data_IF_450072663651
#
_entry.id   IF_450072663651
#
_cell.length_a   1.000
_cell.length_b   1.000
_cell.length_c   1.000
_cell.angle_alpha   90.00
_cell.angle_beta   90.00
_cell.angle_gamma   90.00
#
_symmetry.space_group_name_H-M   'P 1'
#
loop_
_entity.id
_entity.type
_entity.pdbx_description
1 polymer ?
2 polymer ?
3 non-polymer ?
4 non-polymer ?
5 water ?
#
# COMPACT_ATOMS: atom_id res chain seq x y z
N UNK A 1 -2.77 -2.27 -16.38
CA UNK A 1 -3.27 -1.15 -15.53
C UNK A 1 -2.16 -0.10 -15.56
N UNK A 2 -2.22 0.85 -14.64
CA UNK A 2 -1.11 1.81 -14.68
C UNK A 2 0.12 1.24 -13.94
N UNK A 3 1.18 1.09 -14.70
CA UNK A 3 2.48 0.64 -14.18
C UNK A 3 3.28 1.83 -13.66
N UNK A 4 3.88 1.69 -12.50
CA UNK A 4 4.69 2.78 -11.91
C UNK A 4 6.11 2.25 -11.84
N UNK A 5 7.00 2.70 -12.69
CA UNK A 5 8.41 2.18 -12.70
C UNK A 5 9.32 3.08 -11.88
N UNK A 6 9.94 2.48 -10.89
CA UNK A 6 10.82 3.20 -9.97
C UNK A 6 12.31 2.93 -10.24
N UNK A 7 12.96 4.08 -10.39
CA UNK A 7 14.38 4.19 -10.70
C UNK A 7 15.10 4.90 -9.56
N UNK A 8 16.18 4.34 -9.03
CA UNK A 8 16.73 3.04 -9.35
C UNK A 8 16.06 2.00 -8.47
N UNK A 9 16.08 0.73 -8.83
CA UNK A 9 15.48 -0.34 -8.02
C UNK A 9 16.12 -0.39 -6.62
N UNK A 10 17.43 -0.08 -6.67
CA UNK A 10 18.23 -0.07 -5.43
C UNK A 10 19.11 1.18 -5.45
N UNK A 11 19.13 1.81 -4.29
CA UNK A 11 19.96 3.00 -4.16
C UNK A 11 20.83 2.93 -2.91
N UNK A 12 22.10 2.63 -3.07
CA UNK A 12 23.13 2.61 -1.99
C UNK A 12 23.46 4.06 -1.63
N UNK A 13 23.31 4.38 -0.38
CA UNK A 13 23.55 5.73 0.14
C UNK A 13 24.40 5.67 1.41
N UNK A 14 24.80 6.90 1.72
CA UNK A 14 25.55 7.17 2.96
C UNK A 14 24.63 8.09 3.78
N UNK A 15 24.65 7.87 5.10
CA UNK A 15 23.86 8.77 5.97
C UNK A 15 24.32 10.21 5.65
N UNK A 16 23.33 11.11 5.56
CA UNK A 16 23.62 12.52 5.26
C UNK A 16 23.56 12.86 3.79
N UNK A 17 23.42 11.84 2.95
CA UNK A 17 23.32 12.07 1.51
C UNK A 17 21.99 12.78 1.20
N UNK A 18 22.00 13.44 0.04
CA UNK A 18 20.80 14.08 -0.53
C UNK A 18 20.51 13.18 -1.76
N UNK A 19 19.32 12.61 -1.75
CA UNK A 19 18.94 11.70 -2.84
C UNK A 19 17.59 12.07 -3.44
N UNK A 20 17.43 11.66 -4.67
CA UNK A 20 16.20 11.82 -5.46
C UNK A 20 15.93 10.45 -6.11
N UNK A 21 14.70 10.01 -5.89
CA UNK A 21 14.20 8.74 -6.49
C UNK A 21 13.03 9.09 -7.44
N UNK A 22 12.92 8.28 -8.47
CA UNK A 22 11.96 8.44 -9.56
C UNK A 22 10.90 7.35 -9.69
N UNK A 23 9.74 7.80 -10.11
CA UNK A 23 8.55 6.98 -10.36
C UNK A 23 7.95 7.38 -11.70
N UNK A 24 8.06 6.53 -12.70
CA UNK A 24 7.51 6.93 -13.99
C UNK A 24 6.20 6.18 -14.22
N UNK A 25 5.15 6.90 -14.53
CA UNK A 25 3.82 6.34 -14.76
C UNK A 25 3.68 5.85 -16.20
N UNK A 26 3.07 4.69 -16.46
CA UNK A 26 2.90 4.17 -17.83
C UNK A 26 1.82 4.97 -18.58
N UNK A 27 0.95 5.67 -17.87
CA UNK A 27 -0.13 6.47 -18.46
C UNK A 27 -0.16 7.82 -17.73
N UNK A 28 -0.53 8.87 -18.44
CA UNK A 28 -0.62 10.22 -17.86
C UNK A 28 -1.58 10.25 -16.67
N UNK A 29 -1.20 11.00 -15.65
CA UNK A 29 -2.03 11.15 -14.44
C UNK A 29 -2.77 12.49 -14.50
N UNK A 30 -2.81 13.02 -15.72
CA UNK A 30 -3.54 14.28 -15.96
C UNK A 30 -4.58 14.02 -17.05
N UNK A 31 -4.91 12.75 -17.32
CA UNK A 31 -5.87 12.43 -18.39
C UNK A 31 -7.32 12.54 -17.96
N UNK A 32 -7.55 12.72 -16.67
CA UNK A 32 -8.92 12.84 -16.13
C UNK A 32 -8.89 13.93 -15.05
N UNK A 33 -9.94 13.95 -14.27
CA UNK A 33 -10.22 14.86 -13.17
C UNK A 33 -9.37 14.62 -11.92
N UNK A 34 -8.73 13.47 -11.91
CA UNK A 34 -7.88 13.16 -10.72
C UNK A 34 -6.48 13.43 -11.23
N UNK A 35 -6.10 14.69 -11.15
CA UNK A 35 -4.77 15.05 -11.66
C UNK A 35 -3.71 14.75 -10.61
N UNK A 36 -2.67 14.07 -11.08
CA UNK A 36 -1.49 13.69 -10.33
C UNK A 36 -1.71 13.10 -8.95
N UNK A 37 -2.59 12.14 -8.84
CA UNK A 37 -2.81 11.46 -7.55
C UNK A 37 -1.66 10.44 -7.39
N UNK A 38 -0.48 10.95 -7.14
CA UNK A 38 0.74 10.17 -6.95
C UNK A 38 1.30 10.38 -5.53
N UNK A 39 1.33 9.26 -4.81
CA UNK A 39 1.73 9.12 -3.41
C UNK A 39 2.97 8.24 -3.27
N UNK A 40 3.56 8.39 -2.11
CA UNK A 40 4.80 7.67 -1.74
C UNK A 40 4.70 7.06 -0.35
N UNK A 41 5.04 5.78 -0.25
CA UNK A 41 5.03 5.05 1.00
C UNK A 41 6.48 4.54 1.26
N UNK A 42 6.78 4.47 2.55
CA UNK A 42 8.05 3.92 3.02
C UNK A 42 7.73 2.63 3.81
N UNK A 43 8.33 1.56 3.37
CA UNK A 43 8.24 0.28 4.08
C UNK A 43 9.61 0.04 4.75
N UNK A 44 9.69 0.46 6.01
CA UNK A 44 10.92 0.25 6.80
C UNK A 44 10.97 -1.26 7.12
N UNK A 45 12.19 -1.77 7.09
CA UNK A 45 12.42 -3.20 7.36
C UNK A 45 11.80 -3.68 8.66
N UNK A 46 10.96 -4.70 8.57
CA UNK A 46 10.26 -5.29 9.70
C UNK A 46 9.01 -4.56 10.14
N UNK A 47 8.77 -3.44 9.44
CA UNK A 47 7.56 -2.64 9.77
C UNK A 47 6.62 -2.57 8.58
N UNK A 48 5.44 -2.01 8.82
CA UNK A 48 4.42 -1.79 7.80
C UNK A 48 4.73 -0.49 7.01
N UNK A 49 4.09 -0.38 5.86
CA UNK A 49 4.23 0.80 4.99
C UNK A 49 3.61 2.01 5.66
N UNK A 50 4.28 3.14 5.51
CA UNK A 50 3.84 4.42 6.07
C UNK A 50 3.73 5.45 4.92
N UNK A 51 2.70 6.30 5.00
CA UNK A 51 2.46 7.33 4.00
C UNK A 51 3.47 8.45 4.28
N UNK A 52 4.17 8.86 3.24
CA UNK A 52 5.19 9.93 3.36
C UNK A 52 4.66 11.24 2.76
N UNK A 53 4.27 11.15 1.53
CA UNK A 53 3.73 12.16 0.63
C UNK A 53 2.55 11.64 -0.19
N UNK A 54 1.55 12.47 -0.35
CA UNK A 54 0.39 12.12 -1.17
C UNK A 54 0.14 13.29 -2.11
N UNK A 55 -0.42 12.92 -3.23
CA UNK A 55 -0.75 13.95 -4.24
C UNK A 55 0.46 14.83 -4.52
N UNK A 56 1.55 14.19 -4.93
CA UNK A 56 2.84 14.62 -5.37
C UNK A 56 3.78 15.29 -4.37
N UNK A 57 3.24 16.26 -3.69
CA UNK A 57 4.02 17.11 -2.79
C UNK A 57 3.56 17.23 -1.35
N UNK A 58 2.43 16.68 -1.03
CA UNK A 58 1.91 16.81 0.34
C UNK A 58 2.53 15.85 1.36
N UNK A 59 3.23 16.44 2.33
CA UNK A 59 3.83 15.65 3.41
C UNK A 59 2.71 15.22 4.39
N UNK A 60 2.72 13.90 4.57
CA UNK A 60 1.73 13.32 5.48
C UNK A 60 2.23 13.66 6.91
N UNK A 61 1.26 13.48 7.77
CA UNK A 61 1.31 13.58 9.20
C UNK A 61 2.52 12.79 9.71
N UNK A 62 3.37 13.49 10.45
CA UNK A 62 4.59 12.92 11.02
C UNK A 62 5.77 12.91 10.06
N UNK A 63 5.67 13.52 8.87
CA UNK A 63 6.79 13.45 7.90
C UNK A 63 7.72 14.65 8.04
N UNK A 64 8.94 14.30 8.43
CA UNK A 64 10.01 15.26 8.64
C UNK A 64 10.13 16.09 7.38
N UNK A 65 10.61 17.25 7.72
CA UNK A 65 10.94 18.38 6.86
C UNK A 65 11.75 17.96 5.63
N UNK A 66 12.68 17.02 5.77
CA UNK A 66 13.57 16.64 4.67
C UNK A 66 12.97 15.92 3.49
N UNK A 67 11.72 15.51 3.53
CA UNK A 67 11.03 14.84 2.41
C UNK A 67 10.25 15.86 1.56
N UNK A 68 10.34 15.68 0.26
CA UNK A 68 9.63 16.57 -0.68
C UNK A 68 9.39 15.75 -1.96
N UNK A 69 8.37 16.21 -2.68
CA UNK A 69 8.00 15.51 -3.93
C UNK A 69 7.66 16.53 -5.01
N UNK A 70 7.88 16.09 -6.23
CA UNK A 70 7.63 16.90 -7.43
C UNK A 70 7.22 15.97 -8.58
N UNK A 71 6.67 16.60 -9.59
CA UNK A 71 6.21 15.99 -10.82
C UNK A 71 4.79 16.33 -11.26
N UNK A 72 4.50 16.01 -12.52
CA UNK A 72 3.23 16.19 -13.18
C UNK A 72 3.17 15.30 -14.43
N UNK A 73 2.04 14.65 -14.68
CA UNK A 73 1.95 13.87 -15.89
C UNK A 73 2.39 12.44 -15.70
N UNK A 74 3.64 12.17 -16.05
CA UNK A 74 4.18 10.81 -15.93
C UNK A 74 5.46 10.67 -15.12
N UNK A 75 6.18 11.74 -14.82
CA UNK A 75 7.45 11.61 -14.06
C UNK A 75 7.37 12.34 -12.73
N UNK A 76 7.55 11.56 -11.66
CA UNK A 76 7.46 12.07 -10.27
C UNK A 76 8.75 11.84 -9.52
N UNK A 77 9.12 12.70 -8.59
CA UNK A 77 10.37 12.49 -7.86
C UNK A 77 10.15 12.68 -6.37
N UNK A 78 10.80 11.86 -5.59
CA UNK A 78 10.77 12.01 -4.13
C UNK A 78 12.19 12.45 -3.76
N UNK A 79 12.33 13.51 -2.98
CA UNK A 79 13.68 13.95 -2.59
C UNK A 79 13.86 13.88 -1.09
N UNK A 80 15.02 13.41 -0.65
CA UNK A 80 15.37 13.30 0.78
C UNK A 80 16.64 14.14 0.97
N UNK A 81 16.48 15.32 1.53
CA UNK A 81 17.61 16.25 1.69
C UNK A 81 18.75 15.71 2.53
N UNK A 82 18.54 14.85 3.50
CA UNK A 82 19.69 14.33 4.33
C UNK A 82 19.26 12.98 4.93
N UNK A 83 19.66 11.92 4.26
CA UNK A 83 19.22 10.57 4.65
C UNK A 83 19.57 10.28 6.08
N UNK A 84 18.58 9.82 6.84
CA UNK A 84 18.78 9.39 8.23
C UNK A 84 18.62 7.87 8.19
N UNK A 85 19.04 7.19 9.23
CA UNK A 85 18.92 5.73 9.41
C UNK A 85 17.42 5.37 9.31
N UNK A 86 16.57 6.20 9.93
CA UNK A 86 15.13 5.97 9.87
C UNK A 86 14.50 6.09 8.49
N UNK A 87 15.24 6.54 7.51
CA UNK A 87 14.77 6.70 6.12
C UNK A 87 15.05 5.45 5.26
N UNK A 88 15.86 4.51 5.67
CA UNK A 88 16.20 3.30 4.93
C UNK A 88 14.98 2.37 4.93
N UNK A 89 14.86 1.68 3.80
CA UNK A 89 13.77 0.73 3.57
C UNK A 89 13.31 0.81 2.12
N UNK A 90 12.11 0.31 1.91
CA UNK A 90 11.58 0.24 0.53
C UNK A 90 10.60 1.37 0.27
N UNK A 91 10.85 2.15 -0.77
CA UNK A 91 9.96 3.24 -1.15
C UNK A 91 9.06 2.79 -2.30
N UNK A 92 7.77 3.02 -2.11
CA UNK A 92 6.76 2.70 -3.12
C UNK A 92 5.94 3.96 -3.50
N UNK A 93 5.84 4.16 -4.81
CA UNK A 93 5.01 5.26 -5.29
C UNK A 93 3.69 4.48 -5.54
N UNK A 94 2.62 5.22 -5.66
CA UNK A 94 1.28 4.61 -5.87
C UNK A 94 0.41 5.63 -6.60
N UNK A 95 -0.50 5.25 -7.46
CA UNK A 95 -1.33 6.27 -8.13
C UNK A 95 -2.79 5.91 -7.83
N UNK A 96 -3.61 6.91 -7.59
CA UNK A 96 -5.05 6.66 -7.34
C UNK A 96 -5.89 7.46 -8.34
N UNK A 97 -5.27 7.96 -9.42
CA UNK A 97 -5.94 8.74 -10.44
C UNK A 97 -6.89 7.87 -11.29
N UNK A 98 -6.35 6.70 -11.56
CA UNK A 98 -7.08 5.72 -12.40
C UNK A 98 -7.37 4.46 -11.61
N UNK A 99 -8.42 3.75 -12.03
CA UNK A 99 -8.83 2.47 -11.37
C UNK A 99 -8.15 1.30 -12.12
N UNK A 100 -7.55 0.39 -11.38
CA UNK A 100 -7.46 0.41 -9.92
C UNK A 100 -6.22 1.16 -9.48
N UNK A 101 -6.19 1.34 -8.19
CA UNK A 101 -5.05 1.98 -7.49
C UNK A 101 -3.92 0.96 -7.66
N UNK A 102 -2.73 1.42 -8.07
CA UNK A 102 -1.58 0.55 -8.31
C UNK A 102 -0.35 1.03 -7.54
N UNK A 103 0.61 0.13 -7.40
CA UNK A 103 1.85 0.41 -6.64
C UNK A 103 3.08 0.21 -7.52
N UNK A 104 4.10 1.01 -7.19
CA UNK A 104 5.35 0.98 -7.98
C UNK A 104 6.26 -0.21 -7.72
N UNK A 105 7.27 -0.33 -8.57
CA UNK A 105 8.25 -1.45 -8.58
C UNK A 105 9.23 -1.38 -7.41
N UNK A 106 9.24 -0.27 -6.69
CA UNK A 106 10.04 -0.03 -5.51
C UNK A 106 11.47 0.39 -5.68
N UNK A 107 11.92 1.20 -4.72
CA UNK A 107 13.29 1.69 -4.66
C UNK A 107 13.70 1.36 -3.20
N UNK A 108 14.71 0.51 -3.15
CA UNK A 108 15.30 0.12 -1.86
C UNK A 108 16.46 1.07 -1.54
N UNK A 109 16.32 1.84 -0.46
CA UNK A 109 17.35 2.77 0.01
C UNK A 109 18.16 1.93 1.02
N UNK A 110 19.43 1.74 0.73
CA UNK A 110 20.28 0.92 1.62
C UNK A 110 21.67 1.54 1.76
N UNK A 111 22.31 1.24 2.88
CA UNK A 111 23.65 1.77 3.15
C UNK A 111 24.65 1.29 2.10
N UNK A 112 25.48 2.23 1.67
CA UNK A 112 26.50 1.91 0.64
C UNK A 112 27.59 1.05 1.29
N UNK A 113 27.90 -0.05 0.61
CA UNK A 113 28.94 -0.97 1.12
C UNK A 113 30.32 -0.59 0.57
N UNK B 1 -4.02 7.42 18.52
CA UNK B 1 -3.26 6.71 17.50
C UNK B 1 -4.12 5.66 16.77
N UNK B 2 -4.08 5.80 15.45
CA UNK B 2 -4.76 4.88 14.55
C UNK B 2 -4.04 3.53 14.67
N UNK B 3 -4.79 2.48 14.90
CA UNK B 3 -4.32 1.11 15.00
C UNK B 3 -5.22 0.19 14.15
N UNK B 4 -4.53 -0.71 13.49
CA UNK B 4 -5.04 -1.75 12.61
C UNK B 4 -4.24 -3.02 12.94
N UNK B 5 -5.00 -4.08 13.20
CA UNK B 5 -4.35 -5.36 13.53
C UNK B 5 -5.06 -6.50 12.80
N UNK B 6 -4.28 -7.09 11.89
CA UNK B 6 -4.79 -8.19 11.07
C UNK B 6 -4.53 -9.48 11.84
N UNK B 7 -5.34 -10.45 11.49
CA UNK B 7 -5.24 -11.79 12.06
C UNK B 7 -5.94 -12.78 11.12
N UNK B 8 -5.64 -14.04 11.39
CA UNK B 8 -6.25 -15.14 10.61
C UNK B 8 -5.38 -15.84 9.61
N UNK B 9 -4.20 -15.32 9.37
CA UNK B 9 -3.27 -15.95 8.40
C UNK B 9 -2.80 -17.26 9.02
N UNK B 10 -2.01 -17.96 8.23
CA UNK B 10 -1.42 -19.25 8.61
C UNK B 10 -1.21 -20.12 7.37
N UNK B 11 -1.05 -21.40 7.67
CA UNK B 11 -0.87 -22.40 6.61
C UNK B 11 -2.23 -22.94 6.12
N UNK B 12 -2.31 -22.97 4.80
CA UNK B 12 -3.50 -23.40 4.07
C UNK B 12 -3.06 -24.39 3.00
N UNK B 13 -3.88 -25.41 2.79
CA UNK B 13 -3.54 -26.38 1.73
C UNK B 13 -4.06 -25.79 0.42
N UNK B 14 -3.43 -26.17 -0.66
CA UNK B 14 -3.80 -25.77 -2.03
C UNK B 14 -5.30 -26.00 -2.21
N UNK B 15 -6.06 -24.99 -2.62
CA UNK B 15 -7.50 -25.11 -2.82
C UNK B 15 -8.33 -24.86 -1.59
N UNK B 16 -7.69 -24.61 -0.45
CA UNK B 16 -8.39 -24.33 0.80
C UNK B 16 -8.90 -22.87 0.75
N UNK B 17 -9.35 -22.43 1.92
CA UNK B 17 -9.90 -21.08 2.13
C UNK B 17 -9.15 -20.37 3.26
N UNK B 18 -9.31 -19.05 3.32
CA UNK B 18 -8.72 -18.16 4.34
C UNK B 18 -9.78 -17.08 4.70
N UNK B 19 -9.76 -16.73 5.97
CA UNK B 19 -10.61 -15.68 6.52
C UNK B 19 -9.68 -14.84 7.44
N UNK B 20 -9.54 -13.60 6.99
CA UNK B 20 -8.68 -12.65 7.71
C UNK B 20 -9.57 -11.57 8.32
N UNK B 21 -9.06 -11.15 9.47
CA UNK B 21 -9.69 -10.10 10.26
C UNK B 21 -8.65 -8.99 10.46
N UNK B 22 -9.19 -7.83 10.69
CA UNK B 22 -8.43 -6.60 10.92
C UNK B 22 -9.29 -5.77 11.88
N UNK B 23 -8.82 -5.72 13.12
CA UNK B 23 -9.59 -4.88 14.09
C UNK B 23 -8.90 -3.52 14.18
N UNK B 24 -9.74 -2.48 14.09
CA UNK B 24 -9.40 -1.07 14.11
C UNK B 24 -9.70 -0.37 15.42
N UNK B 25 -8.82 0.57 15.78
CA UNK B 25 -8.94 1.37 17.00
C UNK B 25 -8.28 2.73 16.73
N UNK B 26 -8.61 3.68 17.60
CA UNK B 26 -8.04 5.02 17.48
C UNK B 26 -8.72 5.91 16.46
N UNK B 27 -9.80 5.45 15.86
CA UNK B 27 -10.57 6.24 14.87
C UNK B 27 -12.03 5.73 14.80
N UNK B 28 -12.88 6.53 14.16
CA UNK B 28 -14.30 6.17 13.93
C UNK B 28 -14.33 5.25 12.71
N UNK B 29 -14.15 3.97 12.92
CA UNK B 29 -14.05 2.95 11.85
C UNK B 29 -15.21 3.00 10.87
N UNK B 30 -16.43 3.19 11.32
CA UNK B 30 -17.64 3.25 10.49
C UNK B 30 -17.75 4.32 9.43
N UNK B 31 -16.87 5.32 9.46
CA UNK B 31 -16.86 6.45 8.49
C UNK B 31 -15.75 6.34 7.44
N UNK B 32 -14.91 5.32 7.55
CA UNK B 32 -13.78 5.10 6.64
C UNK B 32 -13.90 3.92 5.67
N UNK B 33 -13.48 4.20 4.45
CA UNK B 33 -13.44 3.14 3.42
C UNK B 33 -12.19 2.34 3.82
N UNK B 34 -12.21 1.05 3.56
CA UNK B 34 -11.06 0.19 3.95
C UNK B 34 -10.59 -0.63 2.76
N UNK B 35 -9.38 -1.19 2.88
CA UNK B 35 -8.83 -2.01 1.78
C UNK B 35 -7.98 -3.14 2.35
N UNK B 36 -7.65 -4.08 1.47
CA UNK B 36 -6.76 -5.23 1.75
C UNK B 36 -5.72 -5.15 0.62
N UNK B 37 -4.46 -5.18 0.98
CA UNK B 37 -3.38 -5.11 -0.04
C UNK B 37 -2.51 -6.33 0.26
N UNK B 38 -2.09 -7.10 -0.72
CA UNK B 38 -1.22 -8.24 -0.34
C UNK B 38 0.20 -7.92 -0.84
N UNK B 39 1.14 -8.38 -0.05
CA UNK B 39 2.57 -8.17 -0.40
C UNK B 39 3.24 -9.52 -0.61
N UNK B 40 3.66 -9.77 -1.83
CA UNK B 40 4.34 -11.07 -2.14
C UNK B 40 5.79 -11.11 -1.64
N UNK B 41 6.40 -12.29 -1.68
CA UNK B 41 7.79 -12.48 -1.22
C UNK B 41 8.74 -11.48 -1.86
N UNK B 42 8.42 -11.15 -3.09
CA UNK B 42 9.15 -10.22 -3.95
C UNK B 42 8.92 -8.76 -3.53
N UNK B 43 8.10 -8.57 -2.51
CA UNK B 43 7.79 -7.26 -1.94
C UNK B 43 6.85 -6.44 -2.82
N UNK B 44 6.35 -7.07 -3.88
CA UNK B 44 5.40 -6.41 -4.75
C UNK B 44 4.11 -6.22 -3.95
N UNK B 45 3.48 -5.08 -4.13
CA UNK B 45 2.20 -4.74 -3.48
C UNK B 45 1.09 -4.74 -4.53
N UNK B 46 -0.05 -5.32 -4.15
CA UNK B 46 -1.24 -5.40 -4.99
C UNK B 46 -2.54 -5.28 -4.18
N UNK B 47 -3.43 -4.42 -4.65
CA UNK B 47 -4.75 -4.17 -4.09
C UNK B 47 -5.62 -5.43 -4.33
N UNK B 48 -6.13 -5.95 -3.24
CA UNK B 48 -6.98 -7.16 -3.33
C UNK B 48 -8.48 -6.82 -3.37
N UNK B 49 -8.90 -5.83 -2.57
CA UNK B 49 -10.28 -5.41 -2.41
C UNK B 49 -10.42 -4.11 -1.63
N UNK B 50 -11.56 -3.44 -1.80
CA UNK B 50 -11.89 -2.18 -1.12
C UNK B 50 -13.41 -2.19 -0.84
N UNK B 51 -13.78 -1.58 0.25
CA UNK B 51 -15.18 -1.49 0.70
C UNK B 51 -15.51 -0.09 1.22
N UNK B 52 -16.76 0.32 1.02
CA UNK B 52 -17.14 1.67 1.49
C UNK B 52 -17.51 1.51 2.97
N UNK B 53 -17.78 2.68 3.57
CA UNK B 53 -18.18 2.72 4.98
C UNK B 53 -19.54 2.00 5.10
N UNK B 54 -20.33 2.03 4.05
CA UNK B 54 -21.62 1.35 4.00
C UNK B 54 -21.55 -0.18 3.95
N UNK B 55 -20.37 -0.76 3.74
CA UNK B 55 -20.29 -2.24 3.71
C UNK B 55 -20.44 -2.75 2.29
N UNK B 56 -20.36 -1.88 1.29
CA UNK B 56 -20.47 -2.35 -0.11
C UNK B 56 -19.07 -2.41 -0.76
N UNK B 57 -18.74 -3.57 -1.32
CA UNK B 57 -17.46 -3.78 -1.99
C UNK B 57 -17.37 -2.74 -3.10
N UNK B 58 -16.24 -2.09 -3.29
CA UNK B 58 -16.10 -1.06 -4.35
C UNK B 58 -14.99 -1.44 -5.32
N UNK B 59 -14.37 -2.58 -5.02
CA UNK B 59 -13.26 -3.07 -5.84
C UNK B 59 -12.84 -4.48 -5.53
N UNK B 60 -12.64 -5.29 -6.53
CA UNK B 60 -12.11 -6.63 -6.60
C UNK B 60 -11.38 -6.73 -7.96
N UNK B 61 -10.21 -7.34 -7.96
CA UNK B 61 -9.46 -7.58 -9.20
C UNK B 61 -10.10 -8.75 -9.95
N UNK B 62 -10.10 -8.70 -11.27
CA UNK B 62 -10.70 -9.82 -12.02
C UNK B 62 -9.91 -11.10 -11.86
N UNK B 63 -8.66 -11.04 -11.47
CA UNK B 63 -7.79 -12.21 -11.22
C UNK B 63 -8.19 -13.04 -9.98
N UNK B 64 -9.24 -12.65 -9.28
CA UNK B 64 -9.77 -13.23 -8.06
C UNK B 64 -11.30 -13.19 -7.99
N UNK B 65 -11.92 -12.54 -8.98
CA UNK B 65 -13.41 -12.49 -8.90
C UNK B 65 -13.84 -13.95 -8.78
N UNK B 66 -14.80 -14.14 -7.88
CA UNK B 66 -15.36 -15.45 -7.56
C UNK B 66 -14.71 -16.12 -6.36
N UNK B 67 -13.54 -15.66 -5.93
CA UNK B 67 -12.83 -16.26 -4.79
C UNK B 67 -12.59 -15.30 -3.62
N UNK B 68 -13.05 -14.08 -3.72
CA UNK B 68 -12.79 -13.11 -2.64
C UNK B 68 -14.06 -12.38 -2.21
N UNK B 69 -14.06 -12.06 -0.92
CA UNK B 69 -15.12 -11.31 -0.28
C UNK B 69 -14.48 -10.43 0.79
N UNK B 70 -14.83 -9.16 0.67
CA UNK B 70 -14.42 -8.12 1.63
C UNK B 70 -15.72 -7.75 2.36
N UNK B 71 -15.64 -7.68 3.66
CA UNK B 71 -16.78 -7.30 4.52
C UNK B 71 -16.23 -6.50 5.72
N UNK B 72 -17.18 -5.95 6.45
CA UNK B 72 -16.92 -5.15 7.65
C UNK B 72 -18.13 -5.34 8.58
N UNK B 73 -17.78 -5.24 9.84
CA UNK B 73 -18.69 -5.26 11.00
C UNK B 73 -18.35 -3.91 11.68
N UNK B 74 -19.03 -2.85 11.33
CA UNK B 74 -18.76 -1.53 11.90
C UNK B 74 -18.86 -1.48 13.42
N UNK B 75 -19.86 -2.17 13.93
CA UNK B 75 -20.05 -2.24 15.39
C UNK B 75 -18.86 -2.93 16.03
N UNK B 76 -18.25 -3.89 15.36
CA UNK B 76 -17.12 -4.64 15.95
C UNK B 76 -15.82 -3.96 15.48
N UNK B 77 -15.97 -2.87 14.72
CA UNK B 77 -14.79 -2.16 14.21
C UNK B 77 -13.81 -3.15 13.57
N UNK B 78 -14.37 -4.10 12.83
CA UNK B 78 -13.57 -5.12 12.16
C UNK B 78 -13.87 -5.22 10.66
N UNK B 79 -12.77 -5.43 9.95
CA UNK B 79 -12.74 -5.64 8.50
C UNK B 79 -12.33 -7.11 8.28
N UNK B 80 -13.01 -7.70 7.28
CA UNK B 80 -12.75 -9.10 6.94
C UNK B 80 -12.43 -9.30 5.46
N UNK B 81 -11.71 -10.39 5.21
CA UNK B 81 -11.38 -10.78 3.85
C UNK B 81 -11.53 -12.30 3.80
N UNK B 82 -12.32 -12.73 2.84
CA UNK B 82 -12.52 -14.18 2.64
C UNK B 82 -11.91 -14.53 1.28
N UNK B 83 -11.14 -15.61 1.20
CA UNK B 83 -10.60 -16.01 -0.13
C UNK B 83 -10.73 -17.54 -0.24
N UNK B 84 -11.20 -18.01 -1.40
CA UNK B 84 -11.35 -19.47 -1.57
C UNK B 84 -10.52 -19.92 -2.77
N UNK B 85 -10.43 -21.24 -2.88
CA UNK B 85 -9.65 -21.90 -3.92
C UNK B 85 -8.22 -21.33 -3.98
N UNK B 86 -7.59 -21.25 -2.82
CA UNK B 86 -6.23 -20.72 -2.75
C UNK B 86 -5.28 -21.49 -3.64
N UNK B 87 -4.42 -20.71 -4.27
CA UNK B 87 -3.40 -21.36 -5.15
C UNK B 87 -2.05 -20.88 -4.61
N UNK B 88 -1.01 -21.45 -5.20
CA UNK B 88 0.37 -21.12 -4.80
C UNK B 88 0.64 -19.61 -4.81
N UNK B 89 -0.03 -18.87 -5.66
CA UNK B 89 0.12 -17.42 -5.79
C UNK B 89 -0.52 -16.57 -4.70
N UNK B 90 -1.37 -17.18 -3.87
CA UNK B 90 -2.09 -16.51 -2.78
C UNK B 90 -1.21 -16.32 -1.55
N UNK B 91 -0.06 -17.00 -1.56
CA UNK B 91 0.96 -16.91 -0.51
C UNK B 91 1.47 -15.45 -0.47
N UNK B 92 1.26 -14.76 0.62
CA UNK B 92 1.62 -13.34 0.77
C UNK B 92 1.41 -12.86 2.20
N UNK B 93 1.82 -11.64 2.41
CA UNK B 93 1.61 -10.91 3.67
C UNK B 93 0.36 -10.08 3.32
N UNK B 94 -0.70 -10.25 4.06
CA UNK B 94 -1.95 -9.53 3.83
C UNK B 94 -2.12 -8.37 4.84
N UNK B 95 -2.16 -7.18 4.24
CA UNK B 95 -2.36 -5.97 4.99
C UNK B 95 -3.75 -5.34 4.83
N UNK B 96 -4.25 -4.81 5.92
CA UNK B 96 -5.53 -4.02 5.84
C UNK B 96 -4.97 -2.57 5.88
N UNK B 97 -5.61 -1.68 5.13
CA UNK B 97 -5.16 -0.27 5.05
C UNK B 97 -6.37 0.64 5.04
N UNK B 98 -6.31 1.71 5.82
CA UNK B 98 -7.40 2.69 5.85
C UNK B 98 -7.36 3.60 4.63
N UNK B 99 -8.53 3.94 4.10
CA UNK B 99 -8.60 4.83 2.91
C UNK B 99 -8.89 6.26 3.35
N UNK B 100 -8.07 7.18 2.90
CA UNK B 100 -8.11 8.62 3.26
C UNK B 100 -8.69 9.44 2.12
N UNK B 101 -9.69 10.21 2.51
CA UNK B 101 -10.42 11.09 1.58
C UNK B 101 -9.47 12.11 0.94
N UNK B 102 -8.59 12.73 1.72
CA UNK B 102 -7.64 13.73 1.21
C UNK B 102 -6.56 13.09 0.32
N UNK B 103 -6.13 11.89 0.61
CA UNK B 103 -5.12 11.18 -0.18
C UNK B 103 -5.75 10.56 -1.42
N UNK B 104 -6.98 10.08 -1.19
CA UNK B 104 -7.73 9.34 -2.20
C UNK B 104 -6.93 8.04 -2.36
N UNK B 105 -6.44 7.58 -1.22
CA UNK B 105 -5.58 6.36 -1.19
C UNK B 105 -5.35 5.98 0.28
N UNK B 106 -4.49 4.99 0.48
CA UNK B 106 -4.17 4.45 1.80
C UNK B 106 -3.43 5.46 2.68
N UNK B 107 -3.79 5.47 3.95
CA UNK B 107 -3.03 6.35 4.87
C UNK B 107 -2.34 5.36 5.82
N UNK B 108 -3.12 4.74 6.69
CA UNK B 108 -2.57 3.80 7.69
C UNK B 108 -2.72 2.34 7.29
N UNK B 109 -1.73 1.56 7.66
CA UNK B 109 -1.65 0.14 7.35
C UNK B 109 -1.43 -0.68 8.64
N UNK B 110 -2.01 -1.87 8.68
CA UNK B 110 -1.83 -2.76 9.85
C UNK B 110 -0.44 -3.37 9.66
N UNK B 111 -0.15 -4.31 10.53
CA UNK B 111 1.13 -5.04 10.58
C UNK B 111 1.19 -6.17 9.56
N UNK B 112 0.02 -6.64 9.12
CA UNK B 112 -0.14 -7.71 8.15
C UNK B 112 -0.19 -9.09 8.82
N UNK B 113 -0.82 -9.99 8.10
CA UNK B 113 -1.02 -11.39 8.52
C UNK B 113 -0.61 -12.24 7.33
N UNK B 114 0.23 -13.23 7.60
CA UNK B 114 0.73 -14.09 6.52
C UNK B 114 -0.10 -15.33 6.24
N UNK B 115 -0.32 -15.52 4.94
CA UNK B 115 -1.05 -16.71 4.44
C UNK B 115 0.04 -17.46 3.64
N UNK B 116 0.22 -18.71 4.04
CA UNK B 116 1.18 -19.59 3.38
C UNK B 116 0.42 -20.75 2.76
N UNK B 117 0.35 -20.81 1.43
CA UNK B 117 -0.36 -21.91 0.75
C UNK B 117 0.62 -23.08 0.59
N UNK B 118 0.16 -24.24 1.03
CA UNK B 118 1.00 -25.47 0.93
C UNK B 118 0.22 -26.46 0.10
N UNK B 119 0.92 -27.20 -0.74
CA UNK B 119 0.33 -28.20 -1.67
C UNK B 119 -0.66 -29.14 -0.96
X LIG C 1 -0.97 -2.10 -17.26
X LIG D 1 -8.70 6.20 -16.34
X LIG E 1 0.19 -3.00 -13.34
X LIG F 1 -12.97 7.61 1.44
X LIG F 1 -12.84 7.77 2.95
X LIG F 1 -14.16 8.18 3.63
X LIG F 1 -15.00 9.23 2.85
X LIG F 1 -15.10 8.78 1.36
X LIG F 1 -15.89 9.74 0.48
X LIG F 1 -9.85 6.35 -1.90
X LIG F 1 -10.11 7.01 -0.71
X LIG F 1 -11.42 7.21 -0.34
X LIG F 1 -12.44 6.80 -1.18
X LIG F 1 -12.18 6.15 -2.35
X LIG F 1 -13.36 5.70 -3.20
X LIG F 1 -12.95 4.99 -4.48
X LIG F 1 -11.68 4.14 -4.30
X LIG F 1 -10.52 5.14 -4.03
X LIG F 1 -10.85 5.90 -2.74
X LIG F 1 -9.21 4.31 -3.85
X LIG F 1 -8.92 3.47 -5.10
X LIG F 1 -10.08 2.51 -5.38
X LIG F 1 -11.36 3.36 -5.57
X LIG F 1 -12.37 2.33 -6.11
X LIG F 1 -11.51 1.56 -7.15
X LIG F 1 -10.08 1.77 -6.70
X LIG F 1 -10.14 1.39 -4.33
X LIG F 1 -12.40 6.53 3.52
X LIG F 1 -14.07 8.51 5.00
X LIG F 1 -16.31 9.20 3.43
X LIG F 1 -15.43 10.03 -0.84
X LIG F 1 -17.08 10.35 0.98
X LIG F 1 -13.72 8.73 0.87
X LIG F 1 -11.75 7.81 0.82
X LIG F 1 -9.10 1.43 -7.31
#
# INVERSE_FOLDING_TARGET
>A
DIELTQSPPSLPVSLGDQVSISCRSSQSLVSNNRRNYLHWYLQKPGQSPKLVIYKVSNRFSGVPDRFSGSGSGTDFTLKISRVAAEDLGLYFCSQSSHVPLTFGSGTKLEIKR
>B
QVQLQESGGGLVNLGGSMTLSCVASGFTFNTYYMSWVRQTPEKTLELVAAINSDGEPIYYPDTLKGRVTISRDNAKKTLYLQMSSLNFEDTALYYCARLNYAVYGMDYWGQGTTVTVSS
>C hetero
1 ZN ZN
>D hetero
1 ZN ZN
>E hetero
1 ZN ZN
>F hetero
1 E3G C1' C2' C3' C4' C5' C6' C1 C2 C3 C4 C5 C6 C7 C8 C9 C10 C11 C12 C13 C14 C15 C16 C17 C18 O8' O9' O10 O11 O12 O7' O20 O19
#
